data_IF_704129508163
#
_entry.id   IF_704129508163
#
_cell.length_a   1.000
_cell.length_b   1.000
_cell.length_c   1.000
_cell.angle_alpha   90.00
_cell.angle_beta   90.00
_cell.angle_gamma   90.00
#
_symmetry.space_group_name_H-M   'P 1'
#
loop_
_entity.id
_entity.type
_entity.pdbx_description
1 polymer ?
#
# COMPACT_ATOMS: atom_id res chain seq x y z
N UNK A 1 -29.08 18.71 15.01
CA UNK A 1 -28.79 17.35 13.70
C UNK A 1 -29.67 17.44 12.72
N UNK A 2 -29.37 18.16 11.28
CA UNK A 2 -30.08 18.34 10.30
C UNK A 2 -30.50 16.80 9.44
N UNK A 3 -31.45 16.55 9.29
CA UNK A 3 -31.73 15.28 8.91
C UNK A 3 -31.22 14.96 7.40
N UNK A 4 -30.92 13.79 7.23
CA UNK A 4 -30.12 13.22 6.06
C UNK A 4 -30.99 13.12 5.18
N UNK A 5 -30.36 13.96 3.62
CA UNK A 5 -31.07 14.18 2.29
C UNK A 5 -31.41 12.96 1.54
N UNK A 6 -32.08 12.23 1.04
CA UNK A 6 -32.38 10.98 0.01
C UNK A 6 -31.85 11.17 -1.38
N UNK A 7 -30.62 10.93 -2.08
CA UNK A 7 -30.73 10.90 -3.28
C UNK A 7 -31.73 9.67 -4.14
N UNK A 8 -32.42 10.15 -5.19
CA UNK A 8 -32.72 8.57 -6.00
C UNK A 8 -32.18 8.36 -6.87
N UNK A 9 -31.28 7.56 -7.64
CA UNK A 9 -30.50 7.19 -8.63
C UNK A 9 -31.38 5.65 -9.33
N UNK A 10 -31.54 6.40 -11.00
CA UNK A 10 -31.45 5.28 -11.58
C UNK A 10 -30.00 4.66 -12.17
N UNK A 11 -30.45 3.15 -11.58
CA UNK A 11 -29.09 2.32 -12.22
C UNK A 11 -29.69 0.85 -12.75
N UNK A 12 -28.87 0.52 -13.81
CA UNK A 12 -28.94 -0.68 -14.43
C UNK A 12 -29.24 -2.01 -13.32
N UNK A 13 -30.07 -3.06 -13.54
CA UNK A 13 -30.00 -4.00 -12.66
C UNK A 13 -28.85 -4.77 -12.45
N UNK A 14 -27.57 -4.88 -12.90
CA UNK A 14 -26.47 -5.73 -13.33
C UNK A 14 -25.88 -4.79 -12.19
N UNK A 15 -26.17 -3.33 -12.10
CA UNK A 15 -25.17 -2.31 -10.79
C UNK A 15 -25.68 -2.59 -9.85
N UNK A 16 -27.53 -2.35 -10.12
CA UNK A 16 -27.85 -2.95 -8.60
C UNK A 16 -27.56 -3.88 -7.47
N UNK A 17 -27.32 -5.42 -8.45
CA UNK A 17 -26.99 -6.33 -7.55
C UNK A 17 -25.70 -6.52 -7.32
N UNK A 18 -24.31 -5.76 -7.94
CA UNK A 18 -23.28 -5.97 -7.80
C UNK A 18 -22.83 -4.61 -6.47
N UNK A 19 -23.55 -3.87 -6.75
CA UNK A 19 -23.80 -2.93 -5.24
C UNK A 19 -24.27 -3.16 -3.76
N UNK A 20 -25.20 -4.21 -4.09
CA UNK A 20 -25.70 -5.10 -3.13
C UNK A 20 -24.86 -5.94 -2.43
N UNK A 21 -23.96 -6.71 -3.61
CA UNK A 21 -23.36 -8.17 -3.19
C UNK A 21 -21.95 -7.10 -2.57
N UNK A 22 -21.45 -6.31 -2.65
CA UNK A 22 -19.90 -5.25 -2.49
C UNK A 22 -20.36 -4.84 -0.94
N UNK A 23 -21.75 -4.44 -0.36
CA UNK A 23 -21.85 -4.03 0.55
C UNK A 23 -22.33 -4.90 1.54
N UNK A 24 -22.75 -6.32 0.86
CA UNK A 24 -23.02 -7.40 2.43
C UNK A 24 -21.06 -7.78 2.32
N UNK A 25 -19.92 -7.85 1.23
CA UNK A 25 -19.36 -8.00 1.80
C UNK A 25 -18.40 -7.24 3.07
N UNK A 26 -19.06 -5.94 2.64
CA UNK A 26 -18.33 -5.15 4.00
C UNK A 26 -19.14 -5.35 5.01
N UNK A 27 -20.22 -6.14 5.31
CA UNK A 27 -20.75 -6.04 6.28
C UNK A 27 -21.52 -4.25 6.62
N UNK A 28 -21.80 -3.21 5.16
CA UNK A 28 -22.68 -2.07 5.54
C UNK A 28 -24.15 -2.20 4.62
N UNK A 29 -24.81 -1.38 5.50
CA UNK A 29 -25.95 -1.73 4.06
C UNK A 29 -25.96 -0.72 2.77
N UNK A 30 -26.31 -1.02 1.42
CA UNK A 30 -26.27 -0.02 0.43
C UNK A 30 -25.81 1.48 0.82
N UNK A 31 -27.02 2.18 1.77
CA UNK A 31 -27.24 3.53 1.92
C UNK A 31 -25.70 3.88 2.40
N UNK A 32 -25.51 2.94 3.41
CA UNK A 32 -23.90 3.31 3.92
C UNK A 32 -22.85 3.03 3.46
N UNK A 33 -22.73 2.30 2.62
CA UNK A 33 -21.66 1.86 1.36
C UNK A 33 -21.38 2.69 0.72
N UNK A 34 -22.77 3.66 0.06
CA UNK A 34 -22.92 4.46 -1.52
C UNK A 34 -22.49 5.52 -0.63
N UNK A 35 -23.15 6.42 0.40
CA UNK A 35 -22.52 7.33 0.99
C UNK A 35 -20.85 7.42 1.26
N UNK A 36 -20.21 5.99 1.76
CA UNK A 36 -18.88 6.47 2.17
C UNK A 36 -18.02 6.82 0.66
N UNK A 37 -18.62 6.14 -0.06
CA UNK A 37 -18.17 6.22 -2.00
C UNK A 37 -18.47 7.78 -2.39
N UNK A 38 -19.44 8.40 -2.29
CA UNK A 38 -19.51 9.61 -2.55
C UNK A 38 -18.54 10.45 -1.86
N UNK A 39 -18.44 10.17 -0.65
CA UNK A 39 -17.46 11.06 0.27
C UNK A 39 -16.44 11.52 -0.26
N UNK A 40 -15.92 9.65 -0.35
CA UNK A 40 -14.49 9.76 -1.16
C UNK A 40 -13.94 10.09 -2.43
N UNK A 41 -14.96 10.15 -3.26
CA UNK A 41 -15.47 10.82 -4.64
C UNK A 41 -15.31 12.37 -4.54
N UNK A 42 -16.36 12.54 -3.69
CA UNK A 42 -16.39 14.38 -3.40
C UNK A 42 -14.96 15.26 -2.88
N UNK A 43 -14.57 14.23 -1.82
CA UNK A 43 -13.34 14.44 -1.04
C UNK A 43 -11.98 14.56 -2.08
N UNK A 44 -12.28 13.96 -3.69
CA UNK A 44 -11.24 14.23 -4.33
C UNK A 44 -10.17 13.08 -4.78
N UNK A 45 -10.66 11.46 -3.50
CA UNK A 45 -9.88 10.73 -2.86
C UNK A 45 -9.73 9.44 -4.17
N UNK A 46 -8.86 10.57 -5.31
CA UNK A 46 -9.02 9.25 -6.36
C UNK A 46 -7.98 8.34 -6.06
N UNK A 47 -8.65 6.94 -6.14
CA UNK A 47 -7.61 5.68 -5.66
C UNK A 47 -6.70 5.39 -6.30
N UNK A 48 -6.67 6.09 -7.36
CA UNK A 48 -5.38 5.54 -8.22
C UNK A 48 -4.58 6.49 -7.49
N UNK A 49 -4.82 7.76 -7.46
CA UNK A 49 -3.49 9.05 -6.76
C UNK A 49 -3.22 8.87 -5.63
N UNK A 50 -4.38 8.26 -4.88
CA UNK A 50 -4.12 7.96 -3.13
C UNK A 50 -3.20 5.86 -3.41
N UNK A 51 -3.24 5.42 -4.17
CA UNK A 51 -2.02 4.21 -4.61
C UNK A 51 -1.07 4.85 -5.02
N UNK A 52 -0.81 5.48 -5.68
CA UNK A 52 0.79 6.08 -5.96
C UNK A 52 1.00 7.02 -4.99
N UNK A 53 0.37 7.77 -4.73
CA UNK A 53 1.03 8.53 -2.50
C UNK A 53 1.64 7.53 -1.97
N UNK A 54 1.26 6.35 -2.19
CA UNK A 54 1.09 5.17 -0.77
C UNK A 54 2.55 4.68 -0.96
N UNK A 55 2.47 4.09 -2.84
CA UNK A 55 3.75 3.61 -3.37
C UNK A 55 4.96 4.77 -3.20
N UNK A 56 4.73 5.96 -3.41
CA UNK A 56 5.59 6.45 -3.91
C UNK A 56 6.28 6.99 -1.88
N UNK A 57 5.34 7.40 -1.21
CA UNK A 57 5.79 7.51 0.70
C UNK A 57 6.27 5.97 1.20
N UNK A 58 6.03 4.79 0.65
CA UNK A 58 6.75 3.50 0.87
C UNK A 58 8.44 3.30 0.57
N UNK A 59 8.52 3.76 -0.80
CA UNK A 59 9.60 4.06 -1.71
C UNK A 59 10.53 4.44 -1.01
N UNK A 60 10.06 5.86 -0.52
CA UNK A 60 11.05 6.92 0.34
C UNK A 60 11.53 6.58 1.34
N UNK A 61 10.52 6.08 2.18
CA UNK A 61 10.85 5.08 3.72
C UNK A 61 12.00 4.45 3.25
N UNK A 62 11.24 3.31 1.89
CA UNK A 62 12.65 1.56 1.89
C UNK A 62 13.85 2.56 1.86
N UNK A 63 13.88 3.50 0.69
CA UNK A 63 15.34 4.17 0.37
C UNK A 63 16.06 4.74 1.79
N UNK A 64 15.07 5.66 2.49
CA UNK A 64 15.96 5.84 3.86
C UNK A 64 16.26 4.47 4.78
N UNK A 65 15.58 3.99 4.51
CA UNK A 65 15.80 2.62 5.82
C UNK A 65 17.26 1.62 4.98
N UNK A 66 17.21 2.13 4.21
CA UNK A 66 18.32 1.24 3.22
C UNK A 66 19.86 1.91 3.34
N UNK A 67 19.14 2.70 3.37
CA UNK A 67 20.69 4.29 3.16
C UNK A 67 21.24 3.79 5.27
N UNK A 68 20.00 4.22 6.00
CA UNK A 68 20.15 4.10 7.15
C UNK A 68 21.25 2.78 8.31
N UNK A 69 20.51 1.64 7.68
CA UNK A 69 21.11 0.81 7.53
C UNK A 69 22.53 0.27 7.37
N UNK A 70 22.59 0.47 6.30
CA UNK A 70 23.97 0.76 5.43
C UNK A 70 25.08 1.84 6.38
N UNK A 71 24.64 2.78 6.40
CA UNK A 71 25.73 3.50 7.58
C UNK A 71 25.90 3.49 8.60
N UNK A 72 24.77 2.28 9.42
CA UNK A 72 24.97 1.86 10.69
C UNK A 72 25.83 0.59 10.93
N UNK A 73 25.66 -0.08 9.72
CA UNK A 73 26.73 -1.44 9.60
C UNK A 73 27.91 -0.58 8.95
N UNK A 74 28.47 0.36 8.27
CA UNK A 74 29.61 0.92 8.08
C UNK A 74 30.69 1.57 9.29
N UNK A 75 29.73 1.87 9.96
CA UNK A 75 30.24 2.31 11.37
C UNK A 75 30.38 1.37 12.81
N UNK A 76 30.29 0.20 12.52
CA UNK A 76 30.48 -1.11 13.39
C UNK A 76 31.71 -1.62 13.98
N UNK A 77 31.89 -1.41 14.40
CA UNK A 77 33.26 -2.19 14.84
C UNK A 77 33.37 -3.63 14.62
N UNK A 78 32.69 -4.41 13.78
CA UNK A 78 32.64 -5.51 13.89
C UNK A 78 32.68 -5.25 12.25
N UNK A 79 33.86 -5.22 10.98
CA UNK A 79 34.01 -5.09 9.98
C UNK A 79 33.55 -5.93 8.87
N UNK A 80 33.28 -7.31 9.31
CA UNK A 80 32.52 -8.52 8.70
C UNK A 80 31.18 -8.63 8.74
N UNK A 81 30.36 -7.88 9.53
CA UNK A 81 28.93 -7.74 10.08
C UNK A 81 28.40 -6.96 8.40
N UNK A 82 28.56 -6.37 8.34
CA UNK A 82 27.40 -5.81 6.92
C UNK A 82 27.28 -7.07 5.47
N UNK A 83 28.63 -7.79 5.58
CA UNK A 83 28.30 -8.95 4.40
C UNK A 83 27.65 -10.31 5.17
N UNK A 84 27.75 -10.35 6.26
CA UNK A 84 27.04 -11.58 7.13
C UNK A 84 25.29 -10.60 7.30
N UNK A 85 25.21 -9.87 7.29
CA UNK A 85 23.83 -9.42 7.35
C UNK A 85 23.07 -9.12 5.92
N UNK A 86 24.32 -8.90 4.62
CA UNK A 86 23.47 -9.56 3.54
C UNK A 86 23.34 -10.41 3.11
N UNK A 87 23.95 -11.33 3.60
CA UNK A 87 24.20 -13.07 2.98
C UNK A 87 22.70 -13.60 3.76
N UNK A 88 22.01 -13.01 5.33
CA UNK A 88 21.58 -13.31 5.76
C UNK A 88 20.17 -13.19 5.01
N UNK A 89 20.09 -11.19 4.25
CA UNK A 89 19.00 -10.82 3.81
C UNK A 89 18.66 -11.83 2.38
N UNK A 90 19.67 -11.85 1.94
CA UNK A 90 19.80 -13.03 0.44
C UNK A 90 18.91 -14.25 0.96
N UNK A 91 19.34 -14.85 1.80
CA UNK A 91 18.75 -16.19 2.48
C UNK A 91 17.30 -15.92 2.48
N UNK A 92 16.94 -15.05 3.34
CA UNK A 92 15.91 -14.90 4.05
C UNK A 92 14.78 -14.44 2.78
N UNK A 93 15.09 -13.41 1.73
CA UNK A 93 14.37 -13.27 0.37
C UNK A 93 14.32 -14.52 -0.81
N UNK A 94 15.14 -15.39 -0.34
CA UNK A 94 15.03 -16.86 -0.92
C UNK A 94 13.94 -18.31 -0.40
N UNK A 95 14.00 -17.88 0.86
CA UNK A 95 13.11 -18.67 1.99
C UNK A 95 11.62 -17.97 1.52
N UNK A 96 11.67 -16.37 1.09
CA UNK A 96 10.33 -16.61 1.22
C UNK A 96 9.75 -16.07 -0.16
N UNK A 97 10.42 -16.74 -1.24
CA UNK A 97 9.81 -16.54 -2.83
C UNK A 97 10.16 -14.96 -3.51
N UNK A 98 10.95 -14.10 -2.33
CA UNK A 98 11.03 -12.89 -2.75
C UNK A 98 12.14 -12.62 -4.17
N UNK A 99 11.82 -12.31 -5.16
CA UNK A 99 13.05 -11.75 -6.00
C UNK A 99 14.09 -11.41 -5.58
N UNK A 100 15.41 -12.07 -5.72
CA UNK A 100 16.30 -10.96 -5.10
C UNK A 100 16.55 -10.31 -6.29
N UNK A 101 16.36 -9.20 -6.53
CA UNK A 101 16.67 -7.43 -7.52
C UNK A 101 18.23 -7.67 -6.78
N UNK A 102 18.96 -7.92 -6.86
CA UNK A 102 20.52 -8.03 -6.81
C UNK A 102 20.88 -6.65 -7.23
N UNK A 103 21.30 -5.98 -6.46
CA UNK A 103 22.27 -4.47 -6.06
C UNK A 103 23.31 -4.43 -6.68
N UNK A 104 23.23 -4.87 -8.36
CA UNK A 104 24.09 -4.67 -9.22
C UNK A 104 24.20 -3.18 -9.04
N UNK A 105 24.80 -2.64 -8.06
CA UNK A 105 25.26 -1.31 -7.89
C UNK A 105 26.69 -0.86 -7.77
N UNK A 106 27.85 -0.89 -8.47
CA UNK A 106 28.73 -0.14 -8.29
C UNK A 106 30.08 -0.99 -8.16
N UNK A 107 30.79 -1.74 -9.08
CA UNK A 107 32.13 -2.07 -9.38
C UNK A 107 32.70 -0.70 -9.89
N UNK A 108 33.63 -0.07 -9.08
CA UNK A 108 34.57 1.00 -10.17
C UNK A 108 35.93 0.60 -8.50
#
# INVERSE_FOLDING_TARGET
MTRPSSLQIYVSRDLARSVRMKSMGQAMSVSEWVRSLIIAACDGDDPAAQTAQTIERIQRHSVFLMVGIDALLAGHPDPDLRDRARAAYARRCKQLGIPSNALDGGTK
#
